data_IF_761238600031
#
_entry.id   IF_761238600031
#
_cell.length_a   1.000
_cell.length_b   1.000
_cell.length_c   1.000
_cell.angle_alpha   90.00
_cell.angle_beta   90.00
_cell.angle_gamma   90.00
#
_symmetry.space_group_name_H-M   'P 1'
#
loop_
_entity.id
_entity.type
_entity.pdbx_description
1 polymer ?
#
# COMPACT_ATOMS: atom_id res chain seq x y z
N UNK A 1 -19.92 -1.61 -0.05
CA UNK A 1 -18.94 -2.07 0.98
C UNK A 1 -19.25 -3.53 0.70
N UNK A 2 -18.44 -4.45 0.50
CA UNK A 2 -18.44 -5.46 0.27
C UNK A 2 -18.18 -6.83 0.41
N UNK A 3 -18.71 -7.11 1.74
CA UNK A 3 -18.04 -7.99 3.10
C UNK A 3 -17.55 -9.47 2.20
N UNK A 4 -16.19 -9.39 2.21
CA UNK A 4 -15.72 -10.29 1.51
C UNK A 4 -15.37 -10.94 2.61
N UNK A 5 -15.67 -12.39 3.86
CA UNK A 5 -14.98 -12.96 4.45
C UNK A 5 -14.02 -13.57 4.29
N UNK A 6 -12.67 -13.31 3.64
CA UNK A 6 -11.84 -13.33 3.85
C UNK A 6 -10.96 -14.23 4.90
N UNK A 7 -10.20 -15.51 4.75
CA UNK A 7 -9.34 -16.11 6.12
C UNK A 7 -8.23 -16.63 5.12
N UNK A 8 -7.00 -16.30 6.38
CA UNK A 8 -5.90 -16.73 6.03
C UNK A 8 -5.91 -18.53 4.88
N UNK A 9 -4.88 -18.20 3.69
CA UNK A 9 -4.99 -19.31 3.21
C UNK A 9 -6.13 -19.53 1.72
N UNK A 10 -7.14 -18.85 1.90
CA UNK A 10 -7.76 -18.09 0.69
C UNK A 10 -7.13 -17.44 -0.71
N UNK A 11 -7.99 -18.12 -1.37
CA UNK A 11 -7.66 -17.48 -2.88
C UNK A 11 -8.73 -16.94 -3.20
N UNK A 12 -8.92 -15.35 -3.75
CA UNK A 12 -9.91 -15.02 -4.26
C UNK A 12 -9.66 -14.05 -5.80
N UNK A 13 -10.76 -14.33 -6.49
CA UNK A 13 -11.13 -13.24 -7.64
C UNK A 13 -11.83 -12.61 -7.65
N UNK A 14 -10.59 -10.83 -8.18
CA UNK A 14 -11.47 -9.61 -8.10
C UNK A 14 -11.65 -9.56 -9.20
N UNK A 15 -12.69 -8.62 -9.82
CA UNK A 15 -12.57 -7.62 -11.27
C UNK A 15 -11.31 -6.61 -11.24
N UNK A 16 -10.19 -6.26 -11.66
CA UNK A 16 -9.29 -5.28 -11.78
C UNK A 16 -9.61 -4.23 -11.43
N UNK A 17 -11.20 -3.72 -11.96
CA UNK A 17 -11.75 -2.34 -12.38
C UNK A 17 -12.31 -2.39 -11.35
N UNK A 18 -12.40 -2.70 -10.00
CA UNK A 18 -13.07 -2.81 -8.56
C UNK A 18 -11.75 -2.22 -7.79
N UNK A 19 -10.69 -2.73 -8.17
CA UNK A 19 -9.78 -2.37 -7.22
C UNK A 19 -8.83 -0.92 -7.78
N UNK A 20 -9.67 0.13 -6.42
CA UNK A 20 -9.11 0.87 -6.35
C UNK A 20 -7.04 1.61 -5.94
N UNK A 21 -6.63 0.60 -5.39
CA UNK A 21 -5.48 0.53 -5.16
C UNK A 21 -4.99 -0.88 -4.66
N UNK A 22 -3.86 -1.28 -4.37
CA UNK A 22 -3.37 -2.53 -3.83
C UNK A 22 -2.17 -2.09 -2.92
N UNK A 23 -1.31 -2.75 -2.31
CA UNK A 23 0.07 -2.81 -1.78
C UNK A 23 0.53 -4.44 -1.80
N UNK A 24 1.99 -4.52 -2.30
CA UNK A 24 2.50 -5.66 -1.74
C UNK A 24 3.92 -5.49 -1.43
N UNK A 25 4.47 -6.32 -0.88
CA UNK A 25 6.46 -5.95 -0.63
C UNK A 25 6.75 -7.68 -1.01
N UNK A 26 7.67 -6.55 -2.18
CA UNK A 26 8.57 -7.43 -2.95
C UNK A 26 9.73 -6.55 -2.19
N UNK A 27 10.82 -7.85 -1.73
CA UNK A 27 12.09 -7.77 -0.82
C UNK A 27 11.80 -6.43 0.28
N UNK A 28 10.97 -6.03 1.12
CA UNK A 28 10.74 -5.58 1.71
C UNK A 28 10.45 -4.33 1.74
N UNK A 29 10.50 -3.97 0.13
CA UNK A 29 10.11 -2.72 -0.59
C UNK A 29 8.29 -2.82 -0.89
N UNK A 30 7.92 -1.62 -0.85
CA UNK A 30 6.29 -1.45 -1.01
C UNK A 30 6.40 -1.17 -2.11
N UNK A 31 5.75 -1.92 -3.10
CA UNK A 31 5.04 -2.19 -4.80
C UNK A 31 3.12 -1.67 -4.38
N UNK A 32 3.17 -0.86 -5.84
CA UNK A 32 1.96 -0.24 -5.75
C UNK A 32 1.83 0.87 -4.41
N UNK A 33 0.68 1.26 -3.56
CA UNK A 33 0.36 1.53 -2.67
C UNK A 33 0.57 3.54 -3.13
N UNK A 34 -0.77 3.24 -4.56
CA UNK A 34 -0.06 4.94 -5.11
C UNK A 34 -0.70 5.60 -3.72
N UNK A 35 -1.64 6.08 -3.76
CA UNK A 35 -2.72 6.43 -2.70
C UNK A 35 -1.90 7.06 -1.57
N UNK A 36 -0.83 6.08 -0.37
CA UNK A 36 0.02 6.33 -0.07
C UNK A 36 1.14 7.29 -0.29
N UNK A 37 1.60 6.69 -1.60
CA UNK A 37 2.57 7.44 -2.59
C UNK A 37 2.92 8.70 -2.54
N UNK A 38 1.17 9.01 -3.28
CA UNK A 38 0.61 10.71 -3.50
C UNK A 38 0.49 11.24 -2.16
N UNK A 39 0.43 10.69 -1.17
CA UNK A 39 0.32 11.59 -0.06
C UNK A 39 1.72 11.46 0.83
N UNK A 40 2.56 10.57 0.77
CA UNK A 40 3.64 10.65 1.19
C UNK A 40 4.39 12.19 -0.08
N UNK A 41 4.35 11.90 -1.12
CA UNK A 41 5.10 13.09 -2.16
C UNK A 41 4.87 14.64 -2.11
N UNK A 42 3.70 15.45 -1.30
CA UNK A 42 3.01 16.24 -0.76
C UNK A 42 4.08 16.87 0.27
N UNK A 43 4.18 16.00 1.13
CA UNK A 43 5.71 15.54 2.35
C UNK A 43 6.73 16.51 2.13
N UNK A 44 7.44 17.44 2.79
CA UNK A 44 8.95 17.44 2.95
C UNK A 44 9.22 16.40 3.16
N UNK A 45 10.72 16.79 2.67
CA UNK A 45 11.47 15.70 3.58
C UNK A 45 11.90 15.32 4.32
N UNK A 46 11.86 16.05 5.45
CA UNK A 46 12.15 15.42 6.50
C UNK A 46 10.79 15.01 7.23
N UNK A 47 9.30 15.24 6.79
CA UNK A 47 8.35 14.34 7.11
C UNK A 47 8.00 13.12 6.35
N UNK A 48 8.59 13.25 4.83
CA UNK A 48 9.07 12.05 4.54
C UNK A 48 9.78 10.53 5.00
N UNK A 49 10.63 11.75 5.65
CA UNK A 49 11.75 10.61 6.43
C UNK A 49 10.81 9.71 7.95
N UNK A 50 10.16 11.11 8.63
CA UNK A 50 9.59 10.97 9.88
C UNK A 50 8.99 9.75 9.06
N UNK A 51 7.69 9.50 8.04
CA UNK A 51 6.74 9.39 7.62
C UNK A 51 7.36 7.01 7.80
N UNK A 52 8.22 7.47 6.60
CA UNK A 52 9.29 6.17 6.45
C UNK A 52 9.63 5.39 7.63
N UNK A 53 10.14 6.12 8.48
CA UNK A 53 10.41 5.71 9.94
C UNK A 53 9.55 4.86 10.46
N UNK A 54 8.14 5.49 10.93
CA UNK A 54 7.26 5.37 11.49
C UNK A 54 6.59 4.24 10.78
N UNK A 55 6.01 4.43 10.05
CA UNK A 55 5.02 3.30 8.59
C UNK A 55 5.93 2.40 8.71
N UNK A 56 7.01 1.96 8.57
CA UNK A 56 8.26 1.09 7.90
C UNK A 56 8.09 0.82 6.84
N UNK A 57 7.37 1.22 6.04
CA UNK A 57 7.30 1.14 4.58
C UNK A 57 8.44 1.83 4.09
N UNK A 58 9.14 0.96 3.47
CA UNK A 58 10.28 1.27 2.06
C UNK A 58 9.65 1.53 0.64
N UNK A 59 10.17 3.04 0.16
CA UNK A 59 9.64 3.03 -1.32
C UNK A 59 11.13 3.49 -1.55
N UNK A 60 10.69 2.96 -3.26
CA UNK A 60 12.11 3.24 -4.41
C UNK A 60 11.55 4.63 -5.03
#
# INVERSE_FOLDING_TARGET
>A
MYDINVKYGDTIEIDESNISDWMYFDDKIAKGAYTIKVLRNQMSAEEQKQFDIQSGLLFD
#
